data_IF_680336502751
#
_entry.id   IF_680336502751
#
_cell.length_a   1.000
_cell.length_b   1.000
_cell.length_c   1.000
_cell.angle_alpha   90.00
_cell.angle_beta   90.00
_cell.angle_gamma   90.00
#
_symmetry.space_group_name_H-M   'P 1'
#
loop_
_entity.id
_entity.type
_entity.pdbx_description
1 polymer ?
#
# COMPACT_ATOMS: atom_id res chain seq x y z
N UNK A 1 6.12 -15.44 12.22
CA UNK A 1 6.26 -14.58 12.29
C UNK A 1 7.11 -14.16 11.15
N UNK A 2 6.86 -13.01 10.77
CA UNK A 2 6.92 -12.48 9.60
C UNK A 2 8.71 -12.13 9.69
N UNK A 3 9.21 -12.21 8.65
CA UNK A 3 10.94 -11.75 8.42
C UNK A 3 11.54 -10.89 8.01
N UNK A 4 10.78 -10.51 6.62
CA UNK A 4 11.14 -10.00 5.58
C UNK A 4 11.17 -8.73 5.65
N UNK A 5 12.41 -7.79 5.79
CA UNK A 5 12.34 -6.84 6.05
C UNK A 5 11.49 -5.73 5.21
N UNK A 6 11.44 -5.78 3.77
CA UNK A 6 10.70 -4.78 3.20
C UNK A 6 9.04 -4.71 3.55
N UNK A 7 8.80 -6.01 3.88
CA UNK A 7 7.13 -6.22 4.71
C UNK A 7 7.12 -5.66 6.10
N UNK A 8 8.66 -5.14 6.90
CA UNK A 8 8.55 -4.48 7.52
C UNK A 8 8.16 -2.80 7.58
N UNK A 9 7.95 -2.62 6.08
CA UNK A 9 8.04 -1.31 6.06
C UNK A 9 6.41 -0.62 5.37
N UNK A 10 5.50 -1.86 5.57
CA UNK A 10 3.81 -1.67 5.12
C UNK A 10 3.15 -2.62 5.77
N UNK A 11 2.20 -1.84 5.18
CA UNK A 11 0.67 -3.23 6.31
C UNK A 11 -0.27 -2.65 5.40
N UNK A 12 -1.11 -3.45 4.81
CA UNK A 12 -2.37 -3.89 4.19
C UNK A 12 -3.60 -4.48 4.95
N UNK A 13 -4.56 -3.78 5.04
CA UNK A 13 -5.92 -4.03 5.62
C UNK A 13 -6.91 -3.89 4.93
N UNK A 14 -7.44 -5.09 4.50
CA UNK A 14 -8.54 -5.84 3.76
C UNK A 14 -10.09 -6.08 4.71
N UNK A 15 -11.38 -6.09 3.78
CA UNK A 15 -12.28 -6.75 4.67
C UNK A 15 -11.74 -8.05 4.84
N UNK A 16 -12.27 -8.36 6.01
CA UNK A 16 -12.20 -10.33 6.13
C UNK A 16 -13.02 -11.00 5.18
N UNK A 17 -13.81 -10.43 4.67
CA UNK A 17 -15.00 -11.43 4.09
C UNK A 17 -14.78 -10.79 2.78
N UNK A 18 -14.74 -11.19 1.14
CA UNK A 18 -14.85 -10.25 0.03
C UNK A 18 -15.55 -11.63 -0.73
N UNK A 19 -16.57 -11.11 -1.12
CA UNK A 19 -17.34 -11.97 -2.48
C UNK A 19 -17.28 -11.65 -3.80
N UNK A 20 -17.18 -12.21 -4.81
CA UNK A 20 -16.76 -12.34 -6.07
C UNK A 20 -17.94 -11.01 -6.41
N UNK A 21 -17.39 -9.94 -7.35
CA UNK A 21 -17.24 -8.47 -7.41
C UNK A 21 -17.66 -7.68 -6.48
N UNK A 22 -17.04 -7.81 -5.16
CA UNK A 22 -17.51 -6.92 -4.20
C UNK A 22 -16.30 -5.83 -5.26
N UNK A 23 -17.29 -4.35 -4.32
CA UNK A 23 -15.66 -3.36 -4.66
C UNK A 23 -15.01 -3.24 -3.20
N UNK A 24 -13.58 -3.47 -2.89
CA UNK A 24 -13.15 -3.30 -2.03
C UNK A 24 -12.43 -2.19 -1.74
N UNK A 25 -12.38 -1.65 -0.32
CA UNK A 25 -11.65 -0.68 0.36
C UNK A 25 -10.15 -1.64 0.84
N UNK A 26 -9.56 -1.03 0.18
CA UNK A 26 -7.94 -1.46 0.71
C UNK A 26 -6.96 -0.34 1.46
N UNK A 27 -6.71 -0.44 2.53
CA UNK A 27 -5.28 0.76 3.59
C UNK A 27 -4.33 0.27 3.36
N UNK A 28 -3.18 1.06 3.13
CA UNK A 28 -1.84 0.61 2.87
C UNK A 28 -1.14 1.66 3.73
N UNK A 29 -0.28 1.24 4.38
CA UNK A 29 -0.10 2.13 5.83
C UNK A 29 1.77 1.74 5.43
N UNK A 30 2.09 2.53 5.26
CA UNK A 30 3.41 2.80 4.48
C UNK A 30 3.96 3.28 5.91
N UNK A 31 5.21 2.98 6.04
CA UNK A 31 6.64 3.41 6.90
C UNK A 31 7.93 3.71 5.87
N UNK A 32 7.22 5.07 6.35
CA UNK A 32 7.89 5.93 5.84
C UNK A 32 8.40 7.36 6.28
N UNK A 33 9.48 8.01 6.68
CA UNK A 33 9.31 9.41 7.03
C UNK A 33 8.85 10.37 6.22
N UNK A 34 9.10 10.27 5.12
CA UNK A 34 8.13 11.54 4.29
C UNK A 34 9.24 13.35 4.69
N UNK A 35 10.48 12.93 4.63
CA UNK A 35 11.04 14.03 5.39
C UNK A 35 10.92 15.24 4.03
N UNK A 36 11.07 16.35 4.29
CA UNK A 36 10.66 17.36 3.41
C UNK A 36 11.95 17.84 2.84
N UNK A 37 12.84 17.78 3.98
CA UNK A 37 14.14 18.63 3.26
C UNK A 37 14.22 19.74 4.16
N UNK A 38 13.07 20.13 4.84
CA UNK A 38 13.35 21.79 5.55
C UNK A 38 13.15 21.58 6.87
N UNK A 39 13.40 20.24 7.25
CA UNK A 39 13.35 20.20 8.92
C UNK A 39 14.63 20.12 9.58
N UNK A 40 14.92 20.58 10.42
CA UNK A 40 15.51 20.11 11.16
C UNK A 40 16.24 19.44 12.75
N UNK A 41 17.32 18.91 12.85
CA UNK A 41 17.25 17.90 13.91
C UNK A 41 17.43 18.86 14.95
N UNK A 42 17.86 17.99 15.83
CA UNK A 42 17.88 18.84 17.55
C UNK A 42 19.29 20.22 17.70
N UNK A 43 20.60 19.49 16.56
CA UNK A 43 21.68 19.90 16.23
C UNK A 43 21.67 21.43 15.44
N UNK A 44 20.58 20.90 15.12
CA UNK A 44 20.09 22.64 13.65
C UNK A 44 20.57 22.13 12.26
N UNK A 45 20.68 21.05 11.93
CA UNK A 45 21.03 20.82 11.12
C UNK A 45 20.00 20.08 9.99
N UNK A 46 19.85 19.89 8.38
CA UNK A 46 19.08 19.79 8.08
C UNK A 46 19.14 18.32 7.68
N UNK A 47 17.75 17.69 7.81
CA UNK A 47 17.19 16.31 7.67
C UNK A 47 17.44 16.39 6.01
N UNK A 48 18.42 15.46 5.47
CA UNK A 48 18.26 15.58 3.91
C UNK A 48 16.89 14.67 3.59
N UNK A 49 16.36 15.31 2.77
CA UNK A 49 14.98 15.03 1.71
C UNK A 49 14.96 13.64 1.57
N UNK A 50 13.97 13.07 1.62
CA UNK A 50 13.40 11.39 1.69
C UNK A 50 11.54 11.01 1.72
N UNK A 51 11.55 11.14 0.00
CA UNK A 51 10.03 11.30 -0.14
C UNK A 51 10.03 9.70 -0.79
N UNK A 52 8.66 9.44 -0.75
CA UNK A 52 8.14 8.16 -1.70
C UNK A 52 7.96 9.05 -3.00
N UNK A 53 8.44 8.85 -3.90
CA UNK A 53 8.01 9.36 -5.01
C UNK A 53 6.86 9.07 -6.11
N UNK A 54 6.82 7.66 -6.14
CA UNK A 54 6.00 6.87 -6.78
C UNK A 54 5.18 5.27 -5.77
N UNK A 55 4.32 5.04 -6.14
CA UNK A 55 3.94 4.15 -5.54
C UNK A 55 2.47 3.27 -6.45
N UNK A 56 2.25 2.39 -6.65
CA UNK A 56 1.83 1.44 -7.53
C UNK A 56 1.41 0.19 -6.46
N UNK A 57 0.03 -0.03 -7.17
CA UNK A 57 -0.65 -1.65 -6.56
C UNK A 57 -1.31 -2.34 -7.90
N UNK A 58 -0.87 -3.53 -8.02
CA UNK A 58 -1.71 -4.18 -9.13
C UNK A 58 -1.89 -5.62 -9.19
N UNK A 59 -3.41 -5.62 -9.15
CA UNK A 59 -4.12 -6.79 -8.62
C UNK A 59 -4.51 -7.55 -9.95
N UNK A 60 -4.10 -8.81 -9.81
CA UNK A 60 -4.27 -9.78 -10.89
C UNK A 60 -3.18 -9.38 -11.93
N UNK A 61 -2.35 -8.83 -11.86
CA UNK A 61 -1.60 -8.30 -13.30
C UNK A 61 -2.16 -6.84 -13.68
N UNK A 62 -2.77 -6.32 -13.13
CA UNK A 62 -3.80 -4.91 -13.72
C UNK A 62 -3.24 -3.68 -12.50
N UNK A 63 -2.68 -2.71 -12.99
CA UNK A 63 -2.79 -1.67 -11.85
C UNK A 63 -4.12 -1.29 -11.67
N UNK A 64 -4.36 -1.12 -10.40
CA UNK A 64 -5.73 -0.82 -9.71
C UNK A 64 -5.67 0.58 -9.19
N UNK A 65 -3.78 1.06 -8.98
CA UNK A 65 -3.87 2.34 -7.73
C UNK A 65 -2.24 2.44 -8.10
N UNK A 66 -2.33 3.68 -8.54
CA UNK A 66 -1.26 4.56 -8.64
C UNK A 66 -1.62 6.48 -7.72
N UNK A 67 -0.42 6.27 -7.24
CA UNK A 67 -0.30 7.78 -6.58
C UNK A 67 1.29 8.12 -6.66
N UNK A 68 1.66 9.50 -6.99
CA UNK A 68 2.63 10.22 -7.22
C UNK A 68 2.51 11.15 -6.01
N UNK A 69 3.06 10.86 -4.69
CA UNK A 69 2.85 11.42 -3.67
C UNK A 69 3.88 12.98 -3.47
N UNK A 70 3.24 13.93 -3.03
CA UNK A 70 3.91 15.55 -2.96
C UNK A 70 5.02 15.41 -1.74
N UNK A 71 5.67 16.16 -1.54
CA UNK A 71 6.08 16.35 -0.47
C UNK A 71 5.38 16.93 0.79
N UNK A 72 4.22 17.65 0.28
CA UNK A 72 3.37 17.55 1.38
C UNK A 72 3.02 16.51 2.33
N UNK A 73 2.93 15.51 1.47
CA UNK A 73 2.52 14.16 2.49
C UNK A 73 3.38 14.02 4.04
N UNK A 74 2.19 13.64 5.03
CA UNK A 74 3.10 13.89 6.32
C UNK A 74 3.62 12.41 6.42
N UNK A 75 4.72 11.60 7.17
CA UNK A 75 5.15 10.70 7.25
C UNK A 75 4.60 9.29 7.85
N UNK A 76 4.48 7.88 7.60
CA UNK A 76 3.87 7.16 7.84
C UNK A 76 2.72 7.45 6.83
N UNK A 77 2.77 8.11 5.55
CA UNK A 77 1.26 7.63 5.06
C UNK A 77 0.67 6.64 4.95
N UNK A 78 -0.71 7.05 5.08
CA UNK A 78 -1.68 6.32 4.81
C UNK A 78 -2.48 6.18 3.03
N UNK A 79 -2.88 5.14 2.53
CA UNK A 79 -3.33 4.90 1.13
C UNK A 79 -4.57 4.24 1.33
N UNK A 80 -5.85 5.17 1.06
CA UNK A 80 -6.99 4.27 0.72
C UNK A 80 -7.60 4.33 -0.47
N UNK A 81 -7.66 3.29 -0.96
CA UNK A 81 -8.25 2.77 -2.42
C UNK A 81 -9.36 2.16 -3.16
N UNK A 82 -9.77 2.16 -3.34
CA UNK A 82 -10.98 1.08 -3.97
C UNK A 82 -10.81 -0.02 -5.25
N UNK A 83 -11.08 -1.03 -5.16
CA UNK A 83 -11.21 -1.98 -6.61
C UNK A 83 -11.60 -3.06 -6.54
N UNK A 84 -12.32 -3.36 -7.50
CA UNK A 84 -13.02 -4.60 -7.79
C UNK A 84 -12.38 -6.22 -7.53
N UNK A 85 -13.28 -7.25 -6.74
CA UNK A 85 -12.39 -8.37 -6.77
C UNK A 85 -13.34 -9.39 -7.26
N UNK A 86 -13.14 -10.05 -8.85
CA UNK A 86 -13.56 -10.99 -9.10
C UNK A 86 -13.47 -12.27 -9.04
N UNK A 87 -12.21 -12.48 -8.67
CA UNK A 87 -11.15 -14.18 -8.65
C UNK A 87 -10.06 -13.79 -7.51
N UNK A 88 -9.96 -14.55 -7.13
CA UNK A 88 -8.48 -14.72 -5.96
C UNK A 88 -7.46 -13.83 -6.79
N UNK A 89 -6.56 -13.34 -6.40
CA UNK A 89 -5.45 -12.65 -6.96
C UNK A 89 -4.32 -12.87 -5.66
N UNK A 90 -3.07 -12.27 -6.01
CA UNK A 90 -2.62 -11.35 -5.35
C UNK A 90 -2.57 -9.94 -5.66
N UNK A 91 -2.67 -9.02 -4.17
CA UNK A 91 -2.13 -7.15 -4.78
C UNK A 91 -0.52 -7.58 -4.21
N UNK A 92 -0.20 -6.64 -5.40
CA UNK A 92 1.61 -6.42 -5.42
C UNK A 92 1.63 -4.99 -5.12
N UNK A 93 2.04 -4.44 -4.08
CA UNK A 93 2.31 -2.84 -3.59
C UNK A 93 3.55 -2.86 -3.71
N UNK A 94 4.47 -2.04 -4.39
CA UNK A 94 5.75 -1.09 -4.89
C UNK A 94 5.64 0.27 -4.68
N UNK A 95 6.83 0.63 -4.17
CA UNK A 95 6.86 2.06 -3.97
C UNK A 95 8.70 2.07 -4.11
N UNK A 96 8.70 3.65 -4.21
CA UNK A 96 9.84 3.72 -4.61
C UNK A 96 10.34 5.30 -3.91
N UNK A 97 11.29 5.58 -3.23
CA UNK A 97 11.30 7.12 -2.57
C UNK A 97 12.48 7.76 -3.68
N UNK A 98 12.94 9.22 -3.39
CA UNK A 98 13.62 9.60 -4.10
C UNK A 98 15.09 9.61 -4.13
N UNK A 99 15.48 8.54 -2.89
CA UNK A 99 16.83 7.48 -2.94
C UNK A 99 16.42 7.08 -3.83
N UNK A 100 15.40 5.93 -4.70
CA UNK A 100 15.50 5.32 -5.36
C UNK A 100 15.68 4.00 -4.50
N UNK A 101 15.23 4.09 -2.99
CA UNK A 101 15.08 2.71 -2.71
C UNK A 101 13.52 2.46 -2.57
N UNK A 102 13.64 0.99 -2.61
CA UNK A 102 12.14 0.71 -3.19
C UNK A 102 11.68 -0.69 -2.15
N UNK A 103 10.64 -0.38 -2.12
CA UNK A 103 10.17 -1.34 -1.18
C UNK A 103 9.05 -1.98 -1.91
N UNK A 104 8.23 -3.26 -1.49
CA UNK A 104 7.65 -3.89 -2.07
C UNK A 104 6.24 -4.84 -1.06
N UNK A 105 5.13 -5.17 -0.99
CA UNK A 105 4.32 -5.93 -0.52
C UNK A 105 3.40 -6.28 -1.26
N UNK A 106 3.38 -7.68 -1.20
CA UNK A 106 2.80 -8.28 -1.69
C UNK A 106 1.42 -9.21 -1.08
N UNK A 107 0.06 -9.38 -1.31
CA UNK A 107 -0.48 -9.90 -0.67
C UNK A 107 -1.66 -10.96 -1.00
N UNK A 108 -1.77 -11.93 -1.08
CA UNK A 108 -2.89 -12.58 -1.08
C UNK A 108 -4.53 -12.15 -0.93
N UNK A 109 -5.41 -12.34 -2.37
CA UNK A 109 -6.71 -11.68 -1.99
C UNK A 109 -7.19 -12.85 -2.04
N UNK A 110 -7.93 -13.45 -0.86
CA UNK A 110 -8.84 -14.57 -0.94
C UNK A 110 -10.69 -13.96 -0.91
N UNK A 111 -10.82 -15.24 -1.89
CA UNK A 111 -12.51 -14.55 -2.33
C UNK A 111 -13.37 -15.87 -1.90
N UNK A 112 -14.42 -15.31 -0.97
CA UNK A 112 -15.30 -16.18 -0.87
C UNK A 112 -15.79 -16.97 -1.98
N UNK A 113 -15.91 -18.29 -2.03
CA UNK A 113 -16.61 -19.31 -3.11
C UNK A 113 -18.20 -18.73 -2.98
N UNK A 114 -18.82 -18.61 -4.32
CA UNK A 114 -19.76 -18.17 -4.50
C UNK A 114 -20.60 -19.13 -3.80
N UNK A 115 -21.35 -18.91 -2.93
CA UNK A 115 -22.41 -19.53 -1.80
C UNK A 115 -23.14 -19.66 -2.72
N UNK A 116 -23.92 -21.13 -1.94
CA UNK A 116 -25.02 -21.66 -2.66
C UNK A 116 -25.78 -20.18 -3.29
N UNK A 117 -27.12 -20.91 -3.37
CA UNK A 117 -27.86 -19.97 -3.71
C UNK A 117 -28.66 -19.62 -2.38
N UNK A 118 -29.06 -18.34 -2.31
CA UNK A 118 -29.80 -18.32 -1.28
C UNK A 118 -30.69 -19.23 -0.95
N UNK A 119 -30.68 -19.54 0.63
CA UNK A 119 -31.41 -20.20 1.08
C UNK A 119 -32.62 -19.32 1.79
N UNK A 120 -33.71 -19.18 1.34
CA UNK A 120 -34.52 -18.82 1.77
C UNK A 120 -34.78 -19.40 2.79
#
# INVERSE_FOLDING_TARGET
>A
MWTAPDMANARLLLPESIAPGDVVKARLLVEHPMHTGYLQDFQGRLIPRNVIVRLTCDYGGREVFRVEPSSGIAGNPLFEFFFRVQNPGELWVRWVDDRGVAGELRHPVRVQPAGPPARS
#
